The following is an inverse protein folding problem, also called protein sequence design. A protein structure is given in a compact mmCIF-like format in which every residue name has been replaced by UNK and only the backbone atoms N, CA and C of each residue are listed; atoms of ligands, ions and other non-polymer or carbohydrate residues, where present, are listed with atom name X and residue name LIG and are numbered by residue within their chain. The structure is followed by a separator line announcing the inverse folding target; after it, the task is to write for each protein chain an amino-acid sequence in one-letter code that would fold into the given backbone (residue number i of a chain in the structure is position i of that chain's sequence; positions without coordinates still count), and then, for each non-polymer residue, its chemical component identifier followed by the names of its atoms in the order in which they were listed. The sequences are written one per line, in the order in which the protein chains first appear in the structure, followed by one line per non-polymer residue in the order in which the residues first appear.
data_IF_195997579211
#
_entry.id   IF_195997579211
#
_cell.length_a   1.000
_cell.length_b   1.000
_cell.length_c   1.000
_cell.angle_alpha   90.00
_cell.angle_beta   90.00
_cell.angle_gamma   90.00
#
_symmetry.space_group_name_H-M   'P 1'
#
loop_
_entity.id
_entity.type
_entity.pdbx_description
1 polymer ?
#
# COMPACT_ATOMS: atom_id res chain seq x y z
N UNK A 1 4.58 -7.95 11.50
CA UNK A 1 5.06 -6.95 11.36
C UNK A 1 4.93 -6.00 10.22
N UNK A 2 6.50 -6.03 9.18
CA UNK A 2 6.70 -5.48 8.64
C UNK A 2 5.41 -5.15 7.02
N UNK A 3 4.92 -6.23 6.87
CA UNK A 3 3.87 -6.23 6.04
C UNK A 3 2.63 -5.07 6.39
N UNK A 4 2.27 -5.83 7.30
CA UNK A 4 1.32 -4.79 7.99
C UNK A 4 1.93 -3.36 7.73
N UNK A 5 2.68 -3.18 8.62
CA UNK A 5 3.60 -1.69 8.60
C UNK A 5 3.16 -1.29 7.16
N UNK A 6 3.65 -1.52 6.04
CA UNK A 6 4.07 -1.28 4.57
C UNK A 6 2.30 -0.62 4.36
N UNK A 7 1.52 -2.02 4.28
CA UNK A 7 0.01 -1.68 4.00
C UNK A 7 -0.90 -0.22 4.49
N UNK A 8 -0.43 -0.46 5.99
CA UNK A 8 -1.10 0.51 7.03
C UNK A 8 -0.34 2.10 6.35
N UNK A 9 1.09 1.95 6.33
CA UNK A 9 1.56 3.32 5.60
C UNK A 9 0.92 3.84 4.51
N UNK A 10 0.72 3.53 3.41
CA UNK A 10 -0.03 3.73 2.28
C UNK A 10 -1.31 3.96 2.27
N UNK A 11 -2.30 3.02 3.10
CA UNK A 11 -3.77 4.01 3.59
C UNK A 11 -3.29 5.05 3.88
N UNK A 12 -2.84 5.17 5.17
CA UNK A 12 -2.86 6.54 5.86
C UNK A 12 -2.38 7.57 5.07
N UNK A 13 -1.43 7.46 4.12
CA UNK A 13 -1.14 8.59 3.29
C UNK A 13 -1.93 9.07 2.78
N UNK A 14 -3.01 7.81 1.80
CA UNK A 14 -3.54 8.55 1.01
C UNK A 14 -4.77 9.37 1.88
N UNK A 15 -5.41 8.19 3.04
CA UNK A 15 -6.58 8.71 3.93
C UNK A 15 -6.61 10.56 4.53
N UNK A 16 -5.22 11.23 5.09
CA UNK A 16 -4.74 11.82 5.26
C UNK A 16 -4.69 12.90 4.22
N UNK A 17 -4.46 12.80 3.05
CA UNK A 17 -4.11 13.59 2.23
C UNK A 17 -5.80 13.88 1.56
N UNK A 18 -6.77 13.01 1.59
CA UNK A 18 -8.26 13.20 1.21
C UNK A 18 -8.68 13.59 2.30
N UNK A 19 -8.31 13.68 3.33
CA UNK A 19 -9.28 14.05 4.66
C UNK A 19 -8.75 16.02 4.86
N UNK A 20 -7.66 16.19 4.09
CA UNK A 20 -7.18 17.49 4.36
C UNK A 20 -7.13 17.89 3.14
N UNK A 21 -7.22 17.63 1.90
CA UNK A 21 -6.69 18.47 0.78
C UNK A 21 -7.75 17.86 -0.54
N UNK A 22 -8.53 16.96 -0.03
CA UNK A 22 -9.17 16.66 -1.18
C UNK A 22 -9.07 15.37 -1.94
N UNK A 23 -10.56 14.99 -2.70
CA UNK A 23 -9.89 13.37 -3.47
C UNK A 23 -8.69 13.50 -4.65
N UNK A 24 -9.02 14.42 -5.27
CA UNK A 24 -8.27 14.74 -6.70
C UNK A 24 -6.88 15.16 -6.31
N UNK A 25 -6.59 15.89 -5.36
CA UNK A 25 -4.92 16.00 -4.82
C UNK A 25 -4.68 14.91 -4.38
N UNK A 26 -5.18 14.18 -3.62
CA UNK A 26 -5.12 13.57 -2.88
C UNK A 26 -4.32 11.96 -3.63
N UNK A 27 -4.81 11.70 -5.12
CA UNK A 27 -4.91 10.83 -5.74
C UNK A 27 -3.54 10.96 -6.95
N UNK A 28 -3.28 12.28 -6.83
CA UNK A 28 -2.15 13.11 -7.92
C UNK A 28 -1.06 12.54 -7.05
N UNK A 29 -0.96 12.74 -5.90
CA UNK A 29 0.12 12.68 -4.33
C UNK A 29 0.60 11.31 -4.34
N UNK A 30 -0.50 10.50 -4.86
CA UNK A 30 -0.01 9.26 -4.37
C UNK A 30 0.35 8.56 -5.48
N UNK A 31 -0.11 9.06 -7.05
CA UNK A 31 -0.31 8.07 -7.81
C UNK A 31 1.51 7.78 -8.56
N UNK A 32 2.59 8.76 -8.10
CA UNK A 32 3.77 7.84 -8.39
C UNK A 32 4.26 6.93 -7.28
N UNK A 33 3.43 6.94 -6.37
CA UNK A 33 3.87 6.11 -5.49
C UNK A 33 2.55 4.66 -5.72
N UNK A 34 1.87 4.41 -6.60
CA UNK A 34 0.68 3.82 -6.69
C UNK A 34 1.55 3.27 -7.55
N UNK A 35 2.23 3.95 -9.16
CA UNK A 35 2.91 3.19 -10.18
C UNK A 35 4.31 2.44 -9.59
N UNK A 36 5.05 3.25 -8.61
CA UNK A 36 6.09 2.48 -8.29
C UNK A 36 5.81 1.44 -7.81
N UNK A 37 4.94 1.16 -6.68
CA UNK A 37 4.62 -0.06 -6.41
C UNK A 37 4.62 -0.87 -7.22
N UNK A 38 3.51 -0.38 -8.03
CA UNK A 38 3.23 -1.80 -9.03
C UNK A 38 4.34 -2.39 -9.59
N UNK A 39 5.14 -1.55 -10.64
CA UNK A 39 6.19 -1.81 -11.28
C UNK A 39 7.35 -2.30 -10.11
N UNK A 40 7.56 -2.40 -9.05
CA UNK A 40 8.35 -2.95 -8.44
C UNK A 40 7.63 -4.38 -8.01
N UNK A 41 6.61 -4.72 -7.62
CA UNK A 41 5.61 -6.00 -7.81
C UNK A 41 6.50 -6.57 -8.79
N UNK A 42 5.98 -6.00 -9.98
CA UNK A 42 5.67 -7.01 -10.98
C UNK A 42 7.81 -7.18 -11.54
N UNK A 43 8.67 -6.33 -11.34
CA UNK A 43 9.66 -6.54 -10.92
C UNK A 43 10.43 -7.50 -10.08
N UNK A 44 9.89 -7.62 -8.58
CA UNK A 44 10.26 -8.66 -7.94
C UNK A 44 9.48 -9.59 -8.08
N UNK A 45 8.68 -9.89 -8.72
CA UNK A 45 7.90 -11.24 -9.31
C UNK A 45 8.97 -11.84 -10.31
N UNK A 46 9.69 -11.31 -11.42
CA UNK A 46 10.34 -11.61 -12.52
C UNK A 46 11.67 -11.81 -11.95
N UNK A 47 12.37 -11.10 -10.72
CA UNK A 47 13.44 -11.82 -10.31
C UNK A 47 13.55 -12.37 -9.10
N UNK A 48 12.07 -13.20 -8.86
CA UNK A 48 11.96 -14.73 -7.66
C UNK A 48 12.26 -13.93 -6.40
N UNK A 49 11.64 -12.18 -6.20
CA UNK A 49 12.28 -12.27 -4.93
C UNK A 49 10.72 -12.23 -4.12
N UNK A 50 10.62 -12.98 -3.51
CA UNK A 50 9.34 -13.32 -3.00
C UNK A 50 9.31 -12.24 -1.43
N UNK A 51 10.45 -11.57 -0.81
CA UNK A 51 10.19 -11.07 0.32
C UNK A 51 10.12 -9.53 -0.01
N UNK A 52 10.38 -8.81 -0.88
CA UNK A 52 10.11 -7.50 -1.52
C UNK A 52 9.17 -7.63 -2.33
N UNK A 53 8.43 -8.50 -3.04
CA UNK A 53 7.43 -8.96 -3.78
C UNK A 53 6.31 -8.36 -2.97
N UNK A 54 5.92 -9.20 -1.58
CA UNK A 54 5.22 -9.83 -0.45
C UNK A 54 5.13 -7.87 -0.18
N UNK A 55 6.47 -7.18 -0.11
CA UNK A 55 6.29 -5.93 0.63
C UNK A 55 5.42 -4.88 -0.21
N UNK A 56 5.83 -4.95 -1.44
CA UNK A 56 5.37 -4.10 -2.56
C UNK A 56 3.87 -4.14 -3.06
N UNK A 57 3.57 -5.29 -2.75
CA UNK A 57 2.23 -5.86 -2.73
C UNK A 57 1.41 -5.33 -1.88
N UNK A 58 2.17 -4.73 -0.62
CA UNK A 58 1.11 -4.86 0.61
C UNK A 58 1.29 -2.57 0.41
N UNK A 59 2.10 -2.47 -0.10
CA UNK A 59 1.92 -1.14 -0.97
C UNK A 59 0.91 -0.50 -1.51
N UNK A 60 1.02 -1.71 -2.91
CA UNK A 60 0.01 -1.33 -3.78
C UNK A 60 -1.80 -1.47 -3.16
N UNK A 61 -1.66 -2.48 -2.34
CA UNK A 61 -2.91 -3.33 -1.71
C UNK A 61 -3.23 -2.21 -0.85
N UNK A 62 -2.60 -1.51 0.26
CA UNK A 62 -2.98 -0.37 0.98
C UNK A 62 -3.40 1.17 0.04
N UNK A 63 -2.83 1.32 -0.84
CA UNK A 63 -3.20 2.42 -1.92
C UNK A 63 -4.42 2.21 -2.11
N UNK A 64 -4.78 0.85 -3.18
CA UNK A 64 -6.21 0.91 -3.96
C UNK A 64 -6.96 0.56 -2.47
N UNK A 65 -7.02 0.01 -1.41
CA UNK A 65 -8.45 0.06 -0.24
C UNK A 65 -8.39 1.45 0.07
N UNK A 66 -7.97 2.26 0.00
CA UNK A 66 -7.78 3.70 0.74
C UNK A 66 -8.34 4.67 -0.22
N UNK A 67 -7.96 4.28 -1.81
CA UNK A 67 -8.49 5.26 -2.85
C UNK A 67 -10.06 4.84 -3.30
N UNK A 68 -9.85 3.39 -2.86
CA UNK A 68 -11.82 2.71 -3.27
C UNK A 68 -12.21 3.33 -1.49
N UNK A 69 -11.98 3.92 -0.58
CA UNK A 69 -12.71 4.51 0.47
C UNK A 69 -13.20 3.08 1.35
N UNK A 70 -12.53 2.12 1.28
CA UNK A 70 -12.65 0.75 2.20
C UNK A 70 -11.84 1.38 3.57
N UNK A 71 -12.25 0.67 4.67
CA UNK A 71 -12.12 0.73 5.86
C UNK A 71 -10.64 -0.10 6.21
N UNK A 72 -9.34 0.69 7.35
CA UNK A 72 -8.30 0.08 7.67
C UNK A 72 -8.36 -1.62 8.33
N UNK A 73 -8.54 -2.45 7.36
CA UNK A 73 -9.01 -3.51 7.84
C UNK A 73 -7.77 -4.52 8.03
N UNK A 74 -6.18 -4.64 7.51
CA UNK A 74 -5.34 -5.56 6.80
C UNK A 74 -4.82 -5.23 8.46
N UNK A 75 -4.60 -6.53 9.20
CA UNK A 75 -3.81 -6.75 10.21
C UNK A 75 -2.44 -8.20 10.07
N UNK A 76 -1.88 -7.86 11.17
CA UNK A 76 -0.68 -9.41 11.02
C UNK A 76 -1.06 -10.25 11.43
N UNK A 77 -0.74 -11.52 11.09
CA UNK A 77 -1.15 -13.33 11.57
C UNK A 77 0.03 -12.81 12.80
N UNK A 78 -0.56 -12.87 14.15
CA UNK A 78 -0.05 -13.41 15.36
C UNK A 78 0.31 -14.55 15.74
N UNK A 79 1.28 -15.40 14.96
CA UNK A 79 1.46 -16.87 15.22
C UNK A 79 1.88 -17.02 16.64
N UNK A 80 0.86 -17.26 17.54
CA UNK A 80 1.10 -17.57 19.13
C UNK A 80 2.20 -19.07 18.26
N UNK A 81 3.25 -19.37 19.01
CA UNK A 81 4.04 -20.09 18.97
C UNK A 81 3.80 -21.13 20.74
#
# INVERSE_FOLDING_TARGET
MELSRNWHWMWSKFYFNKKYYGFIYSLLSVSGNLFSALLKVILFSLIFNAKKRKIYFQRFSGLINSILGKKSWYRPKIINN
#
